data_IF_311247872966
#
_entry.id   IF_311247872966
#
_cell.length_a   1.000
_cell.length_b   1.000
_cell.length_c   1.000
_cell.angle_alpha   90.00
_cell.angle_beta   90.00
_cell.angle_gamma   90.00
#
_symmetry.space_group_name_H-M   'P 1'
#
loop_
_entity.id
_entity.type
_entity.pdbx_description
1 polymer ?
#
# COMPACT_ATOMS: atom_id res chain seq x y z
N UNK A 1 -2.83 38.58 -46.05
CA UNK A 1 -3.26 36.90 -45.93
C UNK A 1 -2.78 35.74 -46.77
N UNK A 2 -1.18 35.92 -46.98
CA UNK A 2 -0.67 34.53 -46.76
C UNK A 2 0.58 33.94 -46.13
N UNK A 3 0.48 34.44 -45.24
CA UNK A 3 1.86 34.30 -44.37
C UNK A 3 1.76 33.55 -42.61
N UNK A 4 0.05 33.35 -42.34
CA UNK A 4 -0.62 32.42 -41.48
C UNK A 4 -0.03 30.89 -41.47
N UNK A 5 -0.32 30.64 -43.03
CA UNK A 5 -0.51 29.12 -43.28
C UNK A 5 1.04 28.34 -43.44
N UNK A 6 1.79 28.84 -43.48
CA UNK A 6 2.91 28.69 -43.67
C UNK A 6 3.61 27.63 -42.29
N UNK A 7 2.99 28.66 -40.99
CA UNK A 7 3.58 28.30 -39.85
C UNK A 7 3.21 26.84 -39.05
N UNK A 8 1.77 26.53 -39.48
CA UNK A 8 1.09 25.33 -39.40
C UNK A 8 1.89 24.07 -39.87
N UNK A 9 2.44 24.53 -41.53
CA UNK A 9 2.70 23.25 -41.95
C UNK A 9 3.94 22.86 -41.53
N UNK A 10 4.76 23.46 -40.93
CA UNK A 10 6.30 22.86 -40.43
C UNK A 10 6.40 22.28 -39.28
N UNK A 11 4.90 22.47 -38.25
CA UNK A 11 5.09 21.71 -37.29
C UNK A 11 4.37 19.95 -37.02
N UNK A 12 3.89 19.96 -38.27
CA UNK A 12 3.21 18.65 -38.36
C UNK A 12 4.46 17.38 -39.28
N UNK A 13 5.69 17.88 -39.83
CA UNK A 13 6.48 17.85 -40.81
C UNK A 13 7.75 16.63 -39.60
N UNK A 14 8.29 17.55 -38.40
CA UNK A 14 9.36 16.65 -37.71
C UNK A 14 8.75 16.28 -36.27
N UNK A 15 7.87 14.82 -36.10
CA UNK A 15 7.92 14.16 -35.66
C UNK A 15 8.45 12.57 -35.75
N UNK A 16 9.67 12.59 -35.23
CA UNK A 16 10.35 11.15 -36.16
C UNK A 16 9.17 10.20 -35.10
N UNK A 17 8.86 9.40 -36.26
CA UNK A 17 7.66 8.01 -35.83
C UNK A 17 9.23 7.21 -35.04
N UNK A 18 9.09 6.80 -33.61
CA UNK A 18 9.36 6.29 -32.12
C UNK A 18 8.41 5.33 -31.76
N UNK A 19 8.33 4.54 -32.89
CA UNK A 19 7.55 3.18 -32.47
C UNK A 19 8.40 2.14 -31.73
N UNK A 20 8.93 2.70 -30.87
CA UNK A 20 9.94 1.80 -30.30
C UNK A 20 9.68 1.10 -28.95
N UNK A 21 9.40 -0.38 -29.34
CA UNK A 21 8.54 -1.03 -28.52
C UNK A 21 8.95 -0.72 -27.00
N UNK A 22 8.14 -0.71 -26.08
CA UNK A 22 8.62 -0.80 -24.85
C UNK A 22 8.72 -2.34 -24.38
N UNK A 23 8.70 -3.18 -25.00
CA UNK A 23 9.15 -4.64 -24.99
C UNK A 23 10.28 -5.06 -24.54
N UNK A 24 11.41 -4.55 -24.58
CA UNK A 24 12.47 -4.65 -24.59
C UNK A 24 13.35 -3.74 -23.86
N UNK A 25 12.96 -3.11 -22.34
CA UNK A 25 13.58 -2.85 -21.21
C UNK A 25 12.25 -2.90 -20.20
N UNK A 26 12.67 -4.05 -19.72
CA UNK A 26 12.60 -4.34 -17.72
C UNK A 26 11.90 -6.06 -17.83
N UNK A 27 12.95 -6.30 -18.58
CA UNK A 27 12.20 -7.94 -18.48
C UNK A 27 13.65 -8.82 -17.12
N UNK A 28 14.17 -7.55 -16.49
CA UNK A 28 15.61 -7.90 -15.74
C UNK A 28 14.96 -7.14 -14.38
N UNK A 29 13.62 -6.91 -13.79
CA UNK A 29 13.60 -6.22 -12.78
C UNK A 29 12.85 -7.50 -11.55
N UNK A 30 14.10 -8.41 -11.04
CA UNK A 30 13.83 -9.48 -10.23
C UNK A 30 13.16 -8.68 -9.34
N UNK A 31 12.24 -9.10 -8.52
CA UNK A 31 11.27 -9.28 -7.34
C UNK A 31 12.60 -8.67 -6.29
N UNK A 32 13.40 -7.72 -6.11
CA UNK A 32 13.84 -7.14 -5.16
C UNK A 32 12.81 -6.14 -4.58
N UNK A 33 11.78 -6.50 -3.78
CA UNK A 33 11.03 -5.71 -3.44
C UNK A 33 11.83 -4.23 -2.52
N UNK A 34 11.14 -3.23 -4.20
CA UNK A 34 11.82 -1.68 -4.09
C UNK A 34 11.42 -1.53 -2.52
N UNK A 35 12.34 -1.10 -2.45
CA UNK A 35 12.18 -0.18 -0.96
C UNK A 35 11.68 1.04 -0.60
N UNK A 36 11.22 1.57 -1.59
CA UNK A 36 9.97 2.27 -1.77
C UNK A 36 8.66 2.10 -2.23
N UNK A 37 7.81 1.00 -2.51
CA UNK A 37 6.83 0.60 -2.87
C UNK A 37 6.73 -0.49 -1.53
N UNK A 38 5.09 -0.70 -1.33
CA UNK A 38 4.74 -1.97 -0.59
C UNK A 38 5.36 -2.92 -1.54
N UNK A 39 5.84 -4.07 -0.62
CA UNK A 39 6.44 -5.58 -0.76
C UNK A 39 4.95 -6.63 -1.09
N UNK A 40 5.12 -7.43 -2.34
CA UNK A 40 4.15 -7.97 -2.64
C UNK A 40 4.65 -9.46 -1.65
N UNK A 41 3.64 -9.25 -0.65
CA UNK A 41 3.93 -10.45 0.53
C UNK A 41 3.99 -12.06 0.08
N UNK A 42 3.98 -13.32 1.58
CA UNK A 42 3.70 -14.50 1.16
C UNK A 42 2.74 -14.82 0.67
N UNK A 43 1.33 -14.43 1.03
CA UNK A 43 0.07 -14.62 1.05
C UNK A 43 -0.70 -14.36 -0.13
N UNK A 44 -1.80 -14.93 -0.69
CA UNK A 44 -2.69 -14.23 -1.67
C UNK A 44 -3.82 -12.66 -0.88
N UNK A 45 -3.72 -12.63 0.46
CA UNK A 45 -4.43 -11.48 0.80
C UNK A 45 -3.33 -10.42 0.77
N UNK A 46 -1.65 -10.41 0.61
CA UNK A 46 -0.80 -9.69 0.59
C UNK A 46 -0.68 -9.06 -0.63
N UNK A 47 -1.19 -9.96 -1.64
CA UNK A 47 -1.04 -10.15 -3.15
C UNK A 47 -2.30 -8.62 -3.32
N UNK A 48 -3.67 -9.47 -2.85
CA UNK A 48 -4.45 -8.54 -3.23
C UNK A 48 -4.46 -7.02 -2.77
N UNK A 49 -3.61 -7.00 -1.08
CA UNK A 49 -3.81 -5.70 -1.07
C UNK A 49 -2.75 -5.12 -1.68
N UNK A 50 -1.38 -5.59 -1.99
CA UNK A 50 -0.68 -5.11 -3.61
C UNK A 50 -1.13 -4.54 -4.47
N UNK A 51 -2.35 -5.38 -4.90
CA UNK A 51 -2.91 -4.57 -6.16
C UNK A 51 -4.08 -3.96 -6.14
N UNK A 52 -4.80 -3.50 -4.81
CA UNK A 52 -5.69 -2.78 -3.95
C UNK A 52 -4.57 -1.11 -4.34
N UNK A 53 -3.70 -1.75 -3.22
CA UNK A 53 -2.63 -0.43 -3.18
C UNK A 53 -2.03 0.40 -4.47
N UNK A 54 -1.78 -0.50 -5.52
CA UNK A 54 -1.24 -0.22 -6.98
C UNK A 54 -2.56 0.70 -7.60
N UNK A 55 -3.92 0.33 -7.90
CA UNK A 55 -4.47 0.62 -7.66
C UNK A 55 -5.06 1.71 -7.66
N UNK A 56 -4.80 2.50 -6.52
CA UNK A 56 -5.42 3.12 -5.95
C UNK A 56 -4.70 4.60 -6.04
N UNK A 57 -2.81 3.97 -6.39
CA UNK A 57 -1.39 4.81 -6.50
C UNK A 57 -2.44 5.18 -7.68
N UNK A 58 -2.25 4.38 -8.84
CA UNK A 58 -2.30 4.93 -10.08
C UNK A 58 -3.71 6.17 -10.34
N UNK A 59 -4.46 5.89 -9.81
CA UNK A 59 -5.70 7.01 -9.36
C UNK A 59 -4.97 8.41 -9.07
N UNK A 60 -4.93 8.14 -7.88
CA UNK A 60 -4.10 9.41 -7.47
C UNK A 60 -3.29 10.25 -8.41
N UNK A 61 -2.39 9.44 -9.04
CA UNK A 61 -1.28 9.76 -10.12
C UNK A 61 -2.01 10.72 -11.11
N UNK A 62 -3.08 9.89 -11.83
CA UNK A 62 -4.09 10.38 -12.97
C UNK A 62 -4.33 11.53 -12.49
N UNK A 63 -5.12 11.49 -11.04
CA UNK A 63 -5.65 12.96 -10.48
C UNK A 63 -4.71 13.99 -10.16
N UNK A 64 -3.59 14.04 -10.16
CA UNK A 64 -2.13 14.44 -9.45
C UNK A 64 -1.76 15.09 -11.12
N UNK A 65 -1.47 14.14 -12.13
CA UNK A 65 -1.25 14.94 -13.76
C UNK A 65 -2.15 15.74 -13.67
N UNK A 66 -3.72 15.65 -13.80
CA UNK A 66 -5.06 16.40 -14.10
C UNK A 66 -4.69 17.50 -13.45
N UNK A 67 -4.46 17.82 -12.23
CA UNK A 67 -4.99 19.12 -11.11
C UNK A 67 -3.44 19.98 -11.65
N UNK A 68 -2.17 19.23 -11.45
CA UNK A 68 -0.78 20.06 -11.91
C UNK A 68 -1.00 20.25 -13.25
N UNK A 69 -1.41 19.87 -14.03
CA UNK A 69 -1.70 20.08 -15.63
C UNK A 69 -2.25 21.14 -15.47
N UNK A 70 -3.52 21.12 -14.95
CA UNK A 70 -4.14 22.57 -15.23
C UNK A 70 -3.83 23.74 -14.62
N UNK A 71 -3.12 23.58 -13.13
CA UNK A 71 -2.18 24.54 -12.24
C UNK A 71 -0.96 24.72 -13.47
N UNK A 72 -0.61 24.29 -13.93
CA UNK A 72 1.11 25.09 -14.80
C UNK A 72 -0.11 25.56 -15.94
N UNK A 73 -0.82 24.81 -16.43
CA UNK A 73 -1.36 25.81 -17.73
C UNK A 73 -1.78 27.03 -17.32
N UNK A 74 -2.87 27.39 -16.08
CA UNK A 74 -3.15 28.29 -15.75
C UNK A 74 -2.62 29.34 -15.75
N UNK A 75 -0.94 29.07 -14.33
CA UNK A 75 -0.27 29.76 -14.19
C UNK A 75 0.81 30.26 -15.38
N UNK A 76 0.60 29.26 -16.17
CA UNK A 76 1.68 30.14 -17.59
C UNK A 76 0.98 31.22 -18.28
N UNK A 77 -0.49 30.56 -18.44
CA UNK A 77 -1.25 31.61 -19.50
C UNK A 77 -1.85 32.76 -19.19
N UNK A 78 -2.25 32.70 -17.48
CA UNK A 78 -2.86 33.88 -16.83
C UNK A 78 -1.83 34.78 -16.01
N UNK A 79 -0.61 34.46 -16.76
CA UNK A 79 0.93 35.33 -16.09
C UNK A 79 0.81 36.60 -16.58
N UNK A 80 0.92 37.38 -15.71
CA UNK A 80 0.85 39.31 -15.50
C UNK A 80 1.66 39.51 -17.08
N UNK A 81 3.11 38.73 -16.50
CA UNK A 81 3.89 39.28 -18.02
C UNK A 81 3.45 38.57 -19.46
N UNK A 82 2.24 38.54 -19.22
CA UNK A 82 1.98 37.86 -21.24
C UNK A 82 1.00 38.88 -21.44
N UNK A 83 0.30 40.04 -19.99
CA UNK A 83 -0.71 40.42 -20.33
C UNK A 83 -2.21 40.33 -20.11
N UNK A 84 -1.99 38.90 -19.27
CA UNK A 84 -3.58 38.29 -18.93
C UNK A 84 -3.93 39.21 -17.62
N UNK A 85 -5.46 40.01 -18.26
CA UNK A 85 -6.56 40.85 -17.75
C UNK A 85 -7.43 39.75 -16.63
N UNK A 86 -7.28 39.66 -15.43
CA UNK A 86 -8.23 39.14 -15.07
C UNK A 86 -9.98 39.13 -14.84
N UNK A 87 -10.28 38.05 -15.14
CA UNK A 87 -11.93 37.88 -15.51
C UNK A 87 -12.57 38.26 -14.26
N UNK A 88 -13.90 38.80 -14.71
CA UNK A 88 -14.94 38.90 -13.61
C UNK A 88 -15.94 37.77 -13.09
N UNK A 89 -16.16 36.62 -13.38
CA UNK A 89 -16.73 36.09 -13.14
C UNK A 89 -16.95 35.40 -11.96
N UNK A 90 -17.88 35.03 -10.95
CA UNK A 90 -17.60 34.69 -9.41
C UNK A 90 -17.95 33.40 -9.37
N UNK A 91 -18.89 32.51 -10.25
CA UNK A 91 -19.59 31.17 -10.03
C UNK A 91 -19.93 30.58 -11.66
N UNK A 92 -19.82 29.39 -11.25
CA UNK A 92 -20.21 28.56 -12.39
C UNK A 92 -21.02 27.20 -12.23
N UNK A 93 -22.29 27.32 -11.26
CA UNK A 93 -23.45 26.31 -11.35
C UNK A 93 -22.72 24.66 -12.00
N UNK A 94 -22.54 24.54 -13.17
CA UNK A 94 -22.11 23.90 -13.76
C UNK A 94 -20.78 23.18 -14.10
N UNK A 95 -19.68 23.57 -14.08
CA UNK A 95 -18.69 23.41 -13.38
C UNK A 95 -18.75 22.57 -11.74
N UNK A 96 -19.48 23.52 -10.91
CA UNK A 96 -19.37 22.60 -9.70
C UNK A 96 -20.14 22.01 -9.53
N UNK A 97 -21.16 21.51 -10.07
CA UNK A 97 -21.64 20.16 -10.11
C UNK A 97 -20.73 19.24 -10.90
N UNK A 98 -19.93 19.60 -11.94
CA UNK A 98 -19.09 18.67 -12.56
C UNK A 98 -18.06 18.14 -11.73
N UNK A 99 -17.27 18.82 -10.81
CA UNK A 99 -15.84 19.29 -9.86
C UNK A 99 -16.96 18.29 -8.67
N UNK A 100 -17.95 18.03 -8.41
CA UNK A 100 -18.47 17.64 -6.78
C UNK A 100 -18.91 15.72 -7.52
N UNK A 101 -19.65 15.83 -8.91
CA UNK A 101 -20.37 13.92 -9.12
C UNK A 101 -18.65 13.43 -9.76
N UNK A 102 -17.79 13.95 -10.19
CA UNK A 102 -16.26 13.19 -10.75
C UNK A 102 -15.87 12.86 -9.67
N UNK A 103 -15.64 13.22 -8.18
CA UNK A 103 -14.67 13.22 -7.47
C UNK A 103 -15.89 11.88 -7.08
N UNK A 104 -17.26 11.99 -6.23
CA UNK A 104 -18.23 10.98 -6.14
C UNK A 104 -18.37 9.69 -7.11
N UNK A 105 -18.22 9.78 -7.86
CA UNK A 105 -17.85 8.51 -8.72
C UNK A 105 -16.74 7.97 -9.06
N UNK A 106 -15.60 8.41 -8.48
CA UNK A 106 -14.34 8.15 -8.35
C UNK A 106 -14.31 7.39 -7.27
N UNK A 107 -14.59 7.86 -6.24
CA UNK A 107 -14.69 7.02 -4.86
C UNK A 107 -15.87 5.99 -4.94
N UNK A 108 -17.01 5.83 -5.44
CA UNK A 108 -17.50 4.54 -5.89
C UNK A 108 -17.12 3.76 -6.54
N UNK A 109 -15.89 3.97 -7.66
CA UNK A 109 -15.38 2.74 -8.11
C UNK A 109 -14.38 2.39 -7.31
N UNK A 110 -13.40 3.06 -6.31
CA UNK A 110 -12.47 3.00 -5.44
C UNK A 110 -12.91 1.48 -4.42
N UNK A 111 -14.32 2.07 -3.46
CA UNK A 111 -14.90 1.17 -2.99
C UNK A 111 -15.02 -0.19 -3.03
N UNK A 112 -15.99 -0.62 -4.24
CA UNK A 112 -16.01 -2.02 -4.42
C UNK A 112 -14.38 -2.74 -4.32
N UNK A 113 -13.45 -2.42 -4.93
CA UNK A 113 -12.50 -3.30 -4.95
C UNK A 113 -11.68 -3.57 -3.27
N UNK A 114 -11.80 -2.61 -2.50
CA UNK A 114 -11.52 -2.14 -1.82
C UNK A 114 -12.15 -2.89 -0.27
N UNK A 115 -14.06 -3.02 -0.38
CA UNK A 115 -14.67 -3.78 0.57
C UNK A 115 -14.27 -5.21 0.32
N UNK A 116 -14.34 -5.73 -1.07
CA UNK A 116 -14.06 -6.97 -1.36
C UNK A 116 -12.89 -7.65 -0.92
N UNK A 117 -11.83 -6.80 -0.89
CA UNK A 117 -10.22 -6.90 -0.11
C UNK A 117 -10.29 -7.26 1.03
N UNK A 118 -10.90 -6.16 1.82
CA UNK A 118 -11.13 -5.95 3.53
C UNK A 118 -12.65 -7.33 3.95
N UNK A 119 -13.60 -7.85 3.09
CA UNK A 119 -13.72 -9.12 3.15
C UNK A 119 -13.10 -10.06 2.94
N UNK A 120 -12.09 -9.85 2.34
CA UNK A 120 -11.16 -11.58 2.40
C UNK A 120 -10.15 -11.47 3.32
N UNK A 121 -9.83 -10.35 3.54
CA UNK A 121 -9.17 -10.22 4.94
C UNK A 121 -9.54 -10.83 6.15
N UNK A 122 -10.99 -10.17 6.35
CA UNK A 122 -11.69 -10.61 7.78
C UNK A 122 -12.08 -11.86 7.79
N UNK A 123 -11.99 -12.98 6.72
CA UNK A 123 -12.35 -14.00 6.40
C UNK A 123 -11.60 -15.26 7.36
N UNK A 124 -12.11 -15.13 8.92
CA UNK A 124 -11.53 -16.30 9.34
C UNK A 124 -12.11 -17.51 8.87
N UNK A 125 -13.36 -18.18 8.33
CA UNK A 125 -13.81 -18.98 8.48
C UNK A 125 -12.65 -20.48 7.83
N UNK A 126 -13.39 -21.53 8.58
CA UNK A 126 -13.03 -22.97 8.07
C UNK A 126 -11.08 -23.12 8.00
N UNK A 127 -10.16 -22.39 8.86
CA UNK A 127 -9.40 -23.03 8.75
C UNK A 127 -8.55 -23.95 9.24
N UNK A 128 -6.98 -24.76 8.63
CA UNK A 128 -6.82 -25.76 9.24
C UNK A 128 -5.89 -25.78 10.09
N UNK A 129 -5.27 -24.61 10.66
CA UNK A 129 -4.25 -24.51 11.66
C UNK A 129 -5.48 -23.26 12.49
N UNK A 130 -5.49 -23.34 14.09
CA UNK A 130 -5.74 -21.86 15.02
C UNK A 130 -4.34 -21.70 15.91
N UNK A 131 -3.96 -20.56 15.89
CA UNK A 131 -2.80 -20.22 16.68
C UNK A 131 -3.52 -19.33 17.52
N UNK A 132 -3.06 -19.30 18.60
CA UNK A 132 -3.17 -17.93 19.49
C UNK A 132 -2.02 -17.17 20.19
N UNK A 133 -2.06 -15.95 19.79
CA UNK A 133 -1.19 -14.88 20.25
C UNK A 133 -1.25 -13.97 21.26
N UNK A 134 -0.61 -13.80 22.41
CA UNK A 134 -0.89 -13.21 23.33
C UNK A 134 0.53 -12.07 23.71
N UNK A 135 -0.23 -10.60 23.36
CA UNK A 135 1.31 -10.04 23.78
C UNK A 135 1.28 -9.55 25.52
N UNK A 136 2.53 -9.67 25.40
CA UNK A 136 2.89 -9.25 27.39
C UNK A 136 3.81 -8.39 26.73
N UNK A 137 4.50 -7.39 27.76
CA UNK A 137 5.40 -6.66 28.13
C UNK A 137 6.59 -7.45 28.27
N UNK A 138 7.80 -7.05 27.38
CA UNK A 138 7.99 -7.28 26.01
C UNK A 138 8.28 -8.23 25.08
N UNK A 139 7.26 -9.20 24.78
CA UNK A 139 7.52 -10.76 24.25
C UNK A 139 6.04 -11.11 23.77
N UNK A 140 6.09 -12.12 22.77
CA UNK A 140 5.35 -12.81 22.84
C UNK A 140 4.96 -13.96 22.70
N UNK A 141 3.72 -14.70 23.68
CA UNK A 141 3.26 -15.70 23.33
C UNK A 141 2.27 -16.45 22.45
N UNK A 142 2.75 -17.49 21.94
CA UNK A 142 2.39 -18.31 20.99
C UNK A 142 1.89 -19.60 21.33
N UNK A 143 0.60 -20.08 21.51
CA UNK A 143 -0.29 -21.26 21.45
C UNK A 143 -0.84 -22.16 20.48
N UNK A 144 -0.82 -23.17 19.94
CA UNK A 144 -1.34 -23.62 19.16
C UNK A 144 -2.35 -24.44 19.65
N UNK A 145 -3.72 -23.97 19.05
CA UNK A 145 -5.06 -24.34 19.68
C UNK A 145 -5.10 -26.10 19.33
N UNK A 146 -4.61 -26.79 18.17
CA UNK A 146 -4.87 -28.00 18.15
C UNK A 146 -4.03 -29.02 18.57
N UNK A 147 -2.90 -28.76 19.86
CA UNK A 147 -1.68 -29.29 19.76
C UNK A 147 -1.45 -28.78 21.15
N UNK A 148 -0.45 -29.54 22.18
CA UNK A 148 0.01 -29.04 23.43
C UNK A 148 1.32 -28.24 23.70
N UNK A 149 1.10 -27.74 21.80
CA UNK A 149 2.83 -26.67 21.83
C UNK A 149 2.37 -25.13 22.46
N UNK A 150 3.25 -24.93 23.08
CA UNK A 150 2.81 -23.25 23.78
C UNK A 150 4.46 -22.80 24.49
N UNK A 151 4.49 -21.17 23.69
CA UNK A 151 5.99 -20.82 24.12
C UNK A 151 6.06 -19.24 24.13
N UNK A 152 7.04 -18.47 24.93
CA UNK A 152 6.85 -17.03 24.63
C UNK A 152 8.14 -17.06 23.38
N UNK A 153 8.12 -16.35 22.82
CA UNK A 153 8.86 -15.66 21.86
C UNK A 153 9.71 -14.32 22.09
N UNK A 154 10.83 -14.31 22.61
CA UNK A 154 11.69 -13.17 22.86
C UNK A 154 12.34 -12.52 22.27
N UNK A 155 12.69 -11.43 21.77
CA UNK A 155 13.88 -10.54 20.87
C UNK A 155 15.45 -11.12 20.98
N UNK A 156 16.03 -11.85 20.15
CA UNK A 156 17.03 -12.89 20.57
C UNK A 156 18.47 -11.18 20.17
N UNK A 157 18.42 -10.44 19.39
CA UNK A 157 19.15 -8.77 19.66
C UNK A 157 19.91 -9.27 20.57
N UNK A 158 21.22 -9.39 21.26
CA UNK A 158 22.01 -9.03 21.97
C UNK A 158 22.19 -7.57 22.88
N UNK A 159 22.43 -7.83 24.30
CA UNK A 159 22.67 -6.25 24.52
C UNK A 159 23.87 -5.60 24.02
N UNK A 160 24.83 -6.19 23.64
CA UNK A 160 26.11 -5.43 23.17
C UNK A 160 25.72 -5.14 21.81
N UNK A 161 24.96 -5.91 20.73
CA UNK A 161 24.59 -5.22 20.05
C UNK A 161 23.66 -3.89 19.83
N UNK A 162 23.04 -3.53 21.07
CA UNK A 162 22.03 -2.75 21.49
C UNK A 162 22.61 -1.54 21.93
N UNK A 163 24.36 -1.96 22.57
CA UNK A 163 25.03 -0.50 23.15
C UNK A 163 25.93 -0.80 21.88
N UNK A 164 26.04 -0.56 20.57
CA UNK A 164 26.73 -0.72 19.66
C UNK A 164 28.32 -0.94 20.45
N UNK A 165 28.26 -2.36 20.71
CA UNK A 165 30.02 -2.35 21.35
C UNK A 165 29.96 -3.65 19.76
N UNK A 166 29.01 -4.37 19.51
CA UNK A 166 28.75 -5.64 18.37
C UNK A 166 28.43 -4.96 16.80
N UNK A 167 28.79 -5.24 16.07
CA UNK A 167 28.53 -5.07 14.55
C UNK A 167 26.44 -5.87 14.47
N UNK A 168 26.04 -4.51 13.74
CA UNK A 168 24.63 -4.83 13.88
C UNK A 168 24.46 -5.29 12.17
N UNK A 169 24.00 -6.65 12.55
CA UNK A 169 23.23 -7.93 11.47
C UNK A 169 22.52 -7.18 10.65
N UNK A 170 22.17 -7.92 9.21
CA UNK A 170 20.63 -7.42 8.78
C UNK A 170 19.37 -7.33 9.06
N UNK A 171 19.01 -8.53 10.00
CA UNK A 171 18.00 -8.50 11.13
C UNK A 171 18.46 -7.81 12.52
N UNK A 172 19.04 -6.77 12.75
CA UNK A 172 19.27 -6.42 13.86
C UNK A 172 17.46 -5.91 14.10
N UNK A 173 17.17 -6.30 15.64
CA UNK A 173 15.92 -6.17 16.16
C UNK A 173 15.00 -6.97 15.49
N UNK A 174 15.14 -7.75 14.42
CA UNK A 174 13.97 -8.87 13.58
C UNK A 174 13.71 -10.31 14.23
N UNK A 175 15.04 -10.16 14.70
CA UNK A 175 15.44 -11.82 15.55
C UNK A 175 14.99 -12.12 16.77
N UNK A 176 14.46 -13.35 16.58
CA UNK A 176 13.39 -14.46 17.80
C UNK A 176 14.33 -15.19 18.14
N UNK A 177 14.07 -15.56 19.76
CA UNK A 177 14.85 -16.86 20.18
C UNK A 177 13.79 -18.06 20.14
N UNK A 178 12.77 -18.08 19.71
CA UNK A 178 11.81 -19.13 19.33
C UNK A 178 10.53 -18.60 18.41
N UNK A 179 11.15 -18.45 16.86
CA UNK A 179 9.71 -18.46 15.93
C UNK A 179 8.79 -19.14 16.13
N UNK A 180 7.62 -18.27 15.35
CA UNK A 180 6.43 -19.28 15.07
C UNK A 180 6.53 -19.94 13.76
N UNK A 181 6.29 -21.08 13.69
CA UNK A 181 6.32 -22.00 12.83
C UNK A 181 4.67 -22.78 12.20
N UNK A 182 4.50 -22.14 10.99
CA UNK A 182 3.14 -22.36 10.11
C UNK A 182 3.28 -23.32 9.21
N UNK A 183 2.67 -24.18 8.71
CA UNK A 183 2.26 -24.70 7.45
C UNK A 183 2.31 -23.92 6.17
N UNK A 184 3.06 -23.74 5.37
CA UNK A 184 2.43 -23.33 4.07
C UNK A 184 1.77 -24.03 3.56
N UNK A 185 0.82 -22.75 2.61
CA UNK A 185 -0.32 -23.40 1.32
C UNK A 185 -1.11 -23.53 2.25
N UNK A 186 -1.79 -23.36 3.49
CA UNK A 186 -2.83 -24.02 4.63
C UNK A 186 -3.36 -22.68 5.04
N UNK A 187 -4.70 -22.52 5.46
CA UNK A 187 -5.02 -21.50 6.33
C UNK A 187 -5.24 -21.13 7.49
N UNK A 188 -4.15 -20.25 8.31
CA UNK A 188 -3.85 -20.14 9.47
C UNK A 188 -4.94 -18.98 9.83
N UNK A 189 -5.84 -19.42 11.16
CA UNK A 189 -6.31 -18.37 11.96
C UNK A 189 -5.24 -17.94 13.21
N UNK A 190 -5.31 -16.28 12.86
CA UNK A 190 -4.70 -16.03 14.17
C UNK A 190 -5.71 -15.53 15.45
N UNK A 191 -5.74 -15.69 16.31
CA UNK A 191 -6.63 -15.19 17.36
C UNK A 191 -5.69 -14.11 18.54
N UNK A 192 -5.85 -13.03 18.81
CA UNK A 192 -5.09 -12.16 19.02
C UNK A 192 -5.40 -11.31 20.50
N UNK A 193 -4.91 -11.06 21.42
CA UNK A 193 -5.24 -10.85 22.84
C UNK A 193 -4.02 -10.46 23.35
N UNK A 194 -4.20 -9.53 24.49
CA UNK A 194 -3.01 -9.32 25.69
C UNK A 194 -3.36 -9.86 27.47
N UNK A 195 -2.72 -9.92 27.55
CA UNK A 195 -2.62 -10.23 29.08
C UNK A 195 -2.32 -9.19 30.30
N UNK A 196 -1.91 -7.93 29.55
CA UNK A 196 -1.14 -6.21 30.41
C UNK A 196 -1.71 -5.32 29.38
N UNK A 197 -1.18 -4.53 28.54
CA UNK A 197 -1.77 -3.22 27.59
C UNK A 197 -1.53 -3.39 26.19
N UNK A 198 -1.81 -2.78 25.50
CA UNK A 198 -2.27 -3.03 24.40
C UNK A 198 -1.01 -2.73 23.47
N UNK A 199 -0.73 -3.99 22.75
CA UNK A 199 -0.05 -4.90 22.13
C UNK A 199 -0.54 -4.44 20.60
N UNK A 200 0.21 -4.93 19.34
CA UNK A 200 -0.32 -4.67 17.95
C UNK A 200 0.87 -5.99 16.85
N UNK A 201 -0.20 -7.11 16.70
CA UNK A 201 0.88 -8.34 16.32
C UNK A 201 0.78 -8.16 14.12
N UNK A 202 2.38 -7.81 14.02
CA UNK A 202 2.21 -7.47 12.70
C UNK A 202 2.84 -7.97 11.77
N UNK A 203 2.87 -8.96 11.01
CA UNK A 203 3.28 -9.59 9.77
C UNK A 203 3.53 -9.00 8.35
N UNK A 204 4.15 -8.25 8.21
CA UNK A 204 3.78 -7.45 6.71
C UNK A 204 4.02 -8.30 5.58
N UNK A 205 4.90 -9.35 5.66
CA UNK A 205 4.58 -10.48 4.56
C UNK A 205 3.27 -11.00 4.24
N UNK A 206 2.41 -11.30 5.40
CA UNK A 206 0.95 -11.76 5.23
C UNK A 206 -0.12 -10.80 4.66
N UNK A 207 0.47 -8.77 4.86
CA UNK A 207 -0.74 -8.06 4.92
C UNK A 207 -1.61 -7.82 6.09
N UNK A 208 -0.91 -8.58 7.51
CA UNK A 208 -1.83 -8.87 8.18
C UNK A 208 -1.29 -7.89 9.70
N UNK A 209 -2.06 -6.98 10.44
CA UNK A 209 -2.50 -6.59 11.02
C UNK A 209 -3.16 -6.51 12.49
N UNK A 210 -3.26 -6.77 13.58
CA UNK A 210 -4.58 -6.30 14.91
C UNK A 210 -3.94 -6.42 15.74
N UNK A 211 -4.61 -5.58 16.63
CA UNK A 211 -4.30 -4.99 17.84
C UNK A 211 -4.77 -6.16 18.68
N UNK A 212 -3.74 -6.41 18.87
CA UNK A 212 -3.64 -7.33 20.82
C UNK A 212 -3.98 -6.56 22.21
N UNK A 213 -5.51 -6.18 22.29
CA UNK A 213 -5.78 -5.62 23.24
C UNK A 213 -6.58 -6.57 24.83
N UNK A 214 -6.12 -6.25 25.82
CA UNK A 214 -6.84 -6.70 27.35
C UNK A 214 -7.97 -6.82 26.89
N UNK A 215 -8.55 -8.39 27.49
CA UNK A 215 -10.01 -8.39 27.89
C UNK A 215 -10.84 -8.80 26.18
N UNK A 216 -9.58 -8.54 25.14
CA UNK A 216 -10.38 -8.76 23.94
C UNK A 216 -9.60 -9.42 23.07
N UNK A 217 -10.58 -10.74 22.63
CA UNK A 217 -10.01 -11.48 21.56
C UNK A 217 -10.19 -11.34 20.07
N UNK A 218 -9.60 -10.82 19.60
CA UNK A 218 -9.97 -10.87 18.40
C UNK A 218 -9.57 -11.53 17.32
N UNK A 219 -9.30 -11.74 16.21
CA UNK A 219 -9.11 -13.01 14.74
C UNK A 219 -8.59 -12.30 13.78
N UNK A 220 -7.81 -13.25 12.84
CA UNK A 220 -7.56 -12.65 11.41
C UNK A 220 -7.33 -13.90 10.83
N UNK A 221 -6.95 -13.90 9.51
CA UNK A 221 -7.00 -15.59 8.42
C UNK A 221 -6.71 -15.85 7.92
N UNK A 222 -5.27 -15.20 7.11
CA UNK A 222 -4.72 -15.35 5.68
C UNK A 222 -4.35 -16.33 5.26
N UNK A 223 -4.66 -16.37 4.04
CA UNK A 223 -4.64 -17.50 3.28
C UNK A 223 -3.33 -17.47 2.66
#
# INVERSE_FOLDING_TARGET
>A
MKQLTTVFAKWCSSIPILLFSPLLFAQEASEEASSLNLRRGATDISGQVYDLHMLMFFICVGIAVVVFGVMFASMYLHRKSRGAKPANFHENVKVEIAWTVIPFLILIFMAVPAANTLIAMEDTSEPDMTVLVTGSQWKWHYKYMDSDVEFYSLLATQREQIENKFQKTDNYLLEVDRPLVIPTGKKVRFLITSDDVIHSWWVPDFAVKKDANPALLTSLGPR
#
